data_IF_833778111245
#
_entry.id   IF_833778111245
#
_cell.length_a   1.000
_cell.length_b   1.000
_cell.length_c   1.000
_cell.angle_alpha   90.00
_cell.angle_beta   90.00
_cell.angle_gamma   90.00
#
_symmetry.space_group_name_H-M   'P 1'
#
loop_
_entity.id
_entity.type
_entity.pdbx_description
1 polymer ?
#
# COMPACT_ATOMS: atom_id res chain seq x y z
N UNK A 1 -1.98 -5.00 16.46
CA UNK A 1 -1.80 -3.77 17.22
C UNK A 1 -3.28 -3.97 17.55
N UNK A 2 -3.35 -3.15 19.17
CA UNK A 2 -4.40 -3.32 19.97
C UNK A 2 -5.19 -2.11 19.67
N UNK A 3 -6.22 -1.96 19.20
CA UNK A 3 -6.76 -0.37 19.30
C UNK A 3 -8.10 -0.89 20.53
N UNK A 4 -8.32 -0.08 21.33
CA UNK A 4 -9.28 -0.09 22.47
C UNK A 4 -10.44 0.47 21.41
N UNK A 5 -11.29 -0.72 21.53
CA UNK A 5 -12.63 -0.94 20.80
C UNK A 5 -13.45 -1.90 21.78
N UNK A 6 -14.84 -1.49 21.15
CA UNK A 6 -15.92 -2.21 22.02
C UNK A 6 -16.70 -2.43 20.79
N UNK A 7 -17.38 -3.90 21.15
CA UNK A 7 -18.34 -4.47 20.25
C UNK A 7 -19.54 -4.08 20.32
N UNK A 8 -20.96 -3.49 19.42
CA UNK A 8 -21.73 -3.11 20.30
C UNK A 8 -22.40 -4.14 18.88
N UNK A 9 -23.44 -4.85 20.18
CA UNK A 9 -24.40 -6.12 19.61
C UNK A 9 -25.94 -5.67 19.54
N UNK A 10 -26.84 -5.95 18.52
CA UNK A 10 -28.13 -6.08 18.54
C UNK A 10 -28.65 -6.53 20.17
N UNK A 11 -30.36 -6.43 19.79
CA UNK A 11 -31.21 -6.84 20.79
C UNK A 11 -30.92 -8.24 21.26
N UNK A 12 -30.47 -9.41 19.76
CA UNK A 12 -30.25 -10.85 19.82
C UNK A 12 -28.86 -11.47 20.48
N UNK A 13 -28.20 -9.89 20.73
CA UNK A 13 -26.40 -10.27 21.25
C UNK A 13 -25.64 -10.61 20.11
N UNK A 14 -26.08 -10.26 18.85
CA UNK A 14 -25.09 -10.67 17.84
C UNK A 14 -24.57 -9.12 17.31
N UNK A 15 -23.22 -8.90 17.17
CA UNK A 15 -22.07 -8.33 17.23
C UNK A 15 -22.80 -7.68 15.31
N UNK A 16 -23.22 -6.14 15.39
CA UNK A 16 -23.15 -5.14 14.33
C UNK A 16 -22.08 -4.22 14.05
N UNK A 17 -21.51 -3.59 15.14
CA UNK A 17 -20.73 -2.42 14.90
C UNK A 17 -19.83 -2.32 15.72
N UNK A 18 -18.35 -1.82 16.31
CA UNK A 18 -17.36 -1.50 16.67
C UNK A 18 -17.37 -0.24 16.66
N UNK A 19 -17.05 -0.07 18.36
CA UNK A 19 -17.01 1.49 18.71
C UNK A 19 -15.75 2.11 19.11
N UNK A 20 -15.03 2.64 18.47
CA UNK A 20 -13.77 3.15 18.10
C UNK A 20 -13.80 4.93 18.60
N UNK A 21 -12.52 4.92 19.71
CA UNK A 21 -12.57 6.46 19.69
C UNK A 21 -11.89 7.16 18.67
N UNK A 22 -12.54 8.19 18.17
CA UNK A 22 -12.25 9.19 17.23
C UNK A 22 -10.81 9.36 16.67
N UNK A 23 -10.08 9.89 17.60
CA UNK A 23 -8.12 10.07 17.77
C UNK A 23 -7.26 8.77 17.07
N UNK A 24 -7.80 7.70 17.86
CA UNK A 24 -7.54 6.21 17.59
C UNK A 24 -7.80 5.51 16.32
N UNK A 25 -8.97 5.60 15.96
CA UNK A 25 -9.81 5.12 14.62
C UNK A 25 -9.32 6.57 13.70
N UNK A 26 -8.74 7.76 13.32
CA UNK A 26 -7.41 8.61 12.46
C UNK A 26 -6.35 7.97 12.56
N UNK A 27 -5.64 7.76 13.57
CA UNK A 27 -4.23 6.91 14.03
C UNK A 27 -4.60 5.84 13.04
N UNK A 28 -5.40 4.80 12.98
CA UNK A 28 -5.38 3.42 12.36
C UNK A 28 -5.45 4.10 11.00
N UNK A 29 -6.23 4.50 10.26
CA UNK A 29 -6.55 5.08 9.01
C UNK A 29 -5.10 5.52 8.49
N UNK A 30 -4.44 6.38 9.30
CA UNK A 30 -3.25 7.17 8.69
C UNK A 30 -2.29 5.97 8.88
N UNK A 31 -1.76 4.60 9.96
CA UNK A 31 -1.18 3.69 9.34
C UNK A 31 -1.43 2.86 8.46
N UNK A 32 -2.98 2.79 8.10
CA UNK A 32 -3.10 2.05 6.69
C UNK A 32 -2.81 2.41 5.69
N UNK A 33 -3.27 3.74 5.43
CA UNK A 33 -2.60 4.16 4.32
C UNK A 33 -1.09 4.41 4.18
N UNK A 34 -0.26 4.60 4.94
CA UNK A 34 1.56 4.17 5.12
C UNK A 34 1.55 3.23 4.96
N UNK A 35 1.28 2.06 5.23
CA UNK A 35 1.28 0.59 4.69
C UNK A 35 0.80 0.50 3.11
N UNK A 36 -0.26 1.19 2.60
CA UNK A 36 -0.40 1.06 1.26
C UNK A 36 0.31 1.47 0.50
N UNK A 37 0.63 2.64 0.84
CA UNK A 37 1.91 3.27 0.08
C UNK A 37 3.35 2.57 0.03
N UNK A 38 3.85 2.36 1.14
CA UNK A 38 4.81 1.31 1.25
C UNK A 38 4.47 0.48 0.40
N UNK A 39 3.62 -0.54 0.14
CA UNK A 39 3.45 -1.98 -0.58
C UNK A 39 3.07 -1.34 -1.75
N UNK A 40 2.66 -0.46 -2.85
CA UNK A 40 2.68 0.10 -3.49
C UNK A 40 4.21 0.47 -3.98
N UNK A 41 5.13 1.32 -3.52
CA UNK A 41 6.62 1.60 -3.60
C UNK A 41 6.90 -0.09 -3.83
N UNK A 42 6.81 -0.51 -2.96
CA UNK A 42 7.03 -1.83 -2.84
C UNK A 42 7.22 -2.87 -4.43
N UNK A 43 6.14 -2.64 -4.55
CA UNK A 43 5.74 -3.26 -5.83
C UNK A 43 5.86 -2.73 -7.18
N UNK A 44 6.25 -1.29 -6.93
CA UNK A 44 7.04 -0.41 -7.99
C UNK A 44 8.24 -0.63 -8.43
N UNK A 45 9.11 -0.98 -7.01
CA UNK A 45 10.29 -0.97 -7.32
C UNK A 45 10.83 -2.69 -7.31
N UNK A 46 10.24 -3.42 -6.91
CA UNK A 46 10.15 -4.54 -8.09
C UNK A 46 10.23 -5.13 -9.36
N UNK A 47 9.19 -4.50 -9.79
CA UNK A 47 8.86 -4.66 -11.06
C UNK A 47 10.06 -4.12 -11.95
N UNK A 48 10.58 -2.28 -10.87
CA UNK A 48 11.78 -1.58 -11.38
C UNK A 48 12.69 -2.79 -11.72
N UNK A 49 13.12 -3.38 -11.11
CA UNK A 49 14.41 -4.18 -10.42
C UNK A 49 13.96 -5.42 -11.23
N UNK A 50 13.33 -5.79 -11.77
CA UNK A 50 12.91 -7.13 -13.11
C UNK A 50 13.57 -6.60 -13.92
N UNK A 51 13.04 -5.32 -14.82
CA UNK A 51 13.06 -4.41 -15.83
C UNK A 51 14.69 -4.35 -15.96
N UNK A 52 15.39 -4.15 -15.07
CA UNK A 52 17.15 -3.87 -14.95
C UNK A 52 17.25 -5.00 -15.05
N UNK A 53 16.76 -6.13 -14.46
CA UNK A 53 18.11 -7.45 -14.67
C UNK A 53 17.70 -8.33 -16.02
N UNK A 54 16.45 -7.39 -16.25
CA UNK A 54 16.03 -8.12 -18.26
C UNK A 54 16.71 -7.25 -18.88
N UNK A 55 17.11 -6.16 -18.38
CA UNK A 55 18.25 -4.78 -19.70
C UNK A 55 19.15 -5.69 -19.82
N UNK A 56 19.93 -6.48 -17.93
CA UNK A 56 21.33 -6.52 -17.61
C UNK A 56 21.37 -7.98 -18.67
N UNK A 57 20.17 -9.07 -18.39
CA UNK A 57 20.52 -9.88 -19.35
C UNK A 57 20.36 -9.88 -20.81
N UNK A 58 20.41 -8.65 -21.46
CA UNK A 58 19.77 -8.28 -22.94
C UNK A 58 18.42 -8.67 -23.07
N UNK A 59 17.35 -9.24 -22.43
CA UNK A 59 16.45 -9.22 -23.01
C UNK A 59 15.20 -8.51 -22.78
N UNK A 60 15.74 -7.33 -22.33
CA UNK A 60 15.08 -6.09 -22.99
C UNK A 60 15.98 -4.83 -22.89
N UNK A 61 15.53 -3.75 -23.88
CA UNK A 61 16.56 -2.97 -24.80
C UNK A 61 16.84 -1.65 -23.94
N UNK A 62 17.68 -1.61 -23.41
CA UNK A 62 18.31 -0.41 -22.89
C UNK A 62 17.82 1.00 -23.50
N UNK A 63 17.70 1.91 -22.94
CA UNK A 63 17.06 2.99 -23.42
C UNK A 63 17.88 4.24 -22.50
N UNK A 64 18.38 5.44 -23.75
CA UNK A 64 19.17 6.60 -22.92
C UNK A 64 18.21 7.70 -22.18
N UNK A 65 18.66 8.31 -21.14
CA UNK A 65 17.76 9.42 -20.63
C UNK A 65 17.03 10.18 -21.62
N UNK A 66 17.65 9.98 -22.68
CA UNK A 66 17.17 11.09 -23.72
C UNK A 66 15.87 10.53 -24.89
N UNK A 67 16.06 9.26 -24.60
CA UNK A 67 15.03 8.39 -25.34
C UNK A 67 13.41 8.88 -24.15
N UNK A 68 13.82 8.60 -23.49
CA UNK A 68 12.76 8.40 -22.04
C UNK A 68 11.98 9.73 -21.97
N UNK A 69 12.88 10.87 -22.13
CA UNK A 69 12.45 12.30 -22.16
C UNK A 69 11.51 12.83 -23.66
N UNK A 70 11.68 11.89 -24.58
CA UNK A 70 11.28 12.30 -25.68
C UNK A 70 9.36 11.83 -25.94
N UNK A 71 9.24 10.86 -25.30
CA UNK A 71 7.65 10.29 -25.25
C UNK A 71 7.19 10.03 -23.99
N UNK A 72 7.59 10.95 -23.18
CA UNK A 72 6.64 11.72 -22.12
C UNK A 72 6.14 13.02 -22.28
#
# INVERSE_FOLDING_TARGET
MKVPMQVVNDAEGKAHAVLIPVDEFNELVGKLRHYEQLLKLRSTLSIALDQVARMRSGKLKKRTLKDALREA
#
